data_IF_614267489265
#
_entry.id   IF_614267489265
#
_cell.length_a   1.000
_cell.length_b   1.000
_cell.length_c   1.000
_cell.angle_alpha   90.00
_cell.angle_beta   90.00
_cell.angle_gamma   90.00
#
_symmetry.space_group_name_H-M   'P 1'
#
loop_
_entity.id
_entity.type
_entity.pdbx_description
1 polymer ?
#
# COMPACT_ATOMS: atom_id res chain seq x y z
N UNK A 1 14.14 23.57 32.00
CA UNK A 1 13.89 22.59 30.24
C UNK A 1 13.68 24.12 29.28
N UNK A 2 14.29 23.87 28.56
CA UNK A 2 14.08 24.78 27.41
C UNK A 2 13.37 24.92 26.52
N UNK A 3 12.63 25.63 25.52
CA UNK A 3 11.33 25.71 25.17
C UNK A 3 11.39 24.66 23.95
N UNK A 4 12.76 24.63 23.35
CA UNK A 4 13.41 23.40 22.24
C UNK A 4 12.57 22.36 22.92
N UNK A 5 13.36 21.65 24.05
CA UNK A 5 13.02 19.98 24.35
C UNK A 5 11.21 20.18 24.65
N UNK A 6 10.37 21.25 25.28
CA UNK A 6 8.97 21.28 25.39
C UNK A 6 8.46 20.71 23.91
N UNK A 7 8.85 22.03 22.80
CA UNK A 7 8.56 21.71 21.79
C UNK A 7 8.85 20.42 20.83
N UNK A 8 9.86 19.51 20.97
CA UNK A 8 9.64 18.41 20.40
C UNK A 8 9.63 17.36 21.01
N UNK A 9 9.71 17.51 22.63
CA UNK A 9 8.27 16.47 23.19
C UNK A 9 7.09 16.00 22.93
N UNK A 10 6.51 17.49 22.51
CA UNK A 10 5.25 17.71 22.27
C UNK A 10 4.60 17.54 20.61
N UNK A 11 5.77 17.60 19.87
CA UNK A 11 5.95 16.89 18.40
C UNK A 11 6.01 15.60 18.66
N UNK A 12 6.36 14.91 18.89
CA UNK A 12 6.87 13.48 19.34
C UNK A 12 5.21 12.84 19.92
N UNK A 13 4.87 13.15 20.76
CA UNK A 13 3.64 13.00 21.53
C UNK A 13 2.38 12.83 20.31
N UNK A 14 2.20 14.16 19.60
CA UNK A 14 1.27 14.08 18.77
C UNK A 14 1.68 13.16 17.21
N UNK A 15 2.91 13.13 17.25
CA UNK A 15 3.44 11.90 16.59
C UNK A 15 3.14 10.84 16.58
N UNK A 16 3.05 10.12 17.74
CA UNK A 16 2.74 9.03 18.76
C UNK A 16 0.89 8.59 18.64
N UNK A 17 0.43 9.82 18.94
CA UNK A 17 -1.09 9.47 18.58
C UNK A 17 -1.81 9.19 16.91
N UNK A 18 -1.00 10.04 15.86
CA UNK A 18 -1.39 10.16 15.04
C UNK A 18 -1.35 8.34 14.45
N UNK A 19 0.08 7.97 14.38
CA UNK A 19 0.39 6.69 14.71
C UNK A 19 -0.42 5.54 14.85
N UNK A 20 -0.32 5.80 16.13
CA UNK A 20 -1.73 4.88 16.83
C UNK A 20 -3.19 4.95 16.39
N UNK A 21 -3.57 5.80 15.91
CA UNK A 21 -4.74 6.21 15.11
C UNK A 21 -4.84 5.47 14.16
N UNK A 22 -3.85 5.79 13.36
CA UNK A 22 -3.38 5.20 11.95
C UNK A 22 -3.15 3.70 11.58
N UNK A 23 -2.39 3.28 12.70
CA UNK A 23 -2.55 1.79 13.04
C UNK A 23 -3.56 1.23 13.58
N UNK A 24 -4.69 1.56 14.04
CA UNK A 24 -5.79 0.92 14.63
C UNK A 24 -6.94 1.03 13.67
N UNK A 25 -6.46 2.07 13.03
CA UNK A 25 -7.82 2.24 11.27
C UNK A 25 -7.22 1.30 10.71
N UNK A 26 -5.83 0.78 10.10
CA UNK A 26 -5.33 0.12 9.40
C UNK A 26 -5.98 -1.19 9.43
N UNK A 27 -5.70 -1.73 10.92
CA UNK A 27 -6.03 -2.88 11.26
C UNK A 27 -6.91 -3.29 11.12
N UNK A 28 -8.14 -2.20 10.95
CA UNK A 28 -9.53 -2.64 11.34
C UNK A 28 -10.21 -2.60 9.41
N UNK A 29 -8.99 -1.97 8.71
CA UNK A 29 -9.18 -1.78 7.13
C UNK A 29 -9.00 -3.62 6.88
N UNK A 30 -7.89 -4.02 7.14
CA UNK A 30 -7.22 -5.47 6.84
C UNK A 30 -8.32 -6.07 7.33
N UNK A 31 -8.70 -6.58 8.39
CA UNK A 31 -10.09 -7.19 9.33
C UNK A 31 -10.92 -7.50 8.34
N UNK A 32 -11.69 -6.04 7.79
CA UNK A 32 -13.24 -5.85 7.02
C UNK A 32 -12.45 -6.62 5.73
N UNK A 33 -11.48 -6.98 4.96
CA UNK A 33 -10.74 -7.31 3.81
C UNK A 33 -10.71 -8.77 4.17
N UNK A 34 -10.48 -9.23 4.72
CA UNK A 34 -9.95 -10.84 5.41
C UNK A 34 -11.84 -10.91 5.31
N UNK A 35 -12.36 -10.52 6.08
CA UNK A 35 -13.58 -11.09 6.34
C UNK A 35 -14.26 -11.00 4.81
N UNK A 36 -14.27 -10.22 4.08
CA UNK A 36 -14.82 -10.40 2.22
C UNK A 36 -14.37 -11.32 1.63
N UNK A 37 -12.87 -11.40 2.19
CA UNK A 37 -12.23 -12.95 1.09
C UNK A 37 -12.23 -14.48 1.94
N UNK A 38 -12.56 -14.17 3.47
CA UNK A 38 -13.22 -15.43 3.65
C UNK A 38 -14.43 -15.89 3.26
N UNK A 39 -15.13 -14.70 3.40
CA UNK A 39 -16.37 -14.98 3.13
C UNK A 39 -16.84 -15.45 1.51
N UNK A 40 -16.03 -14.89 0.70
CA UNK A 40 -16.00 -15.31 -0.93
C UNK A 40 -15.94 -16.89 -1.32
N UNK A 41 -14.58 -17.19 -0.69
CA UNK A 41 -14.30 -18.37 -0.66
C UNK A 41 -15.01 -19.46 0.37
N UNK A 42 -15.96 -19.27 1.50
CA UNK A 42 -17.41 -19.89 1.68
C UNK A 42 -18.16 -19.97 0.65
N UNK A 43 -18.79 -18.92 -0.20
CA UNK A 43 -19.48 -18.70 -0.92
C UNK A 43 -19.08 -19.85 -2.16
N UNK A 44 -17.40 -19.74 -2.41
CA UNK A 44 -16.86 -20.74 -3.65
C UNK A 44 -17.07 -21.82 -3.17
N UNK A 45 -16.85 -22.56 -1.85
CA UNK A 45 -17.18 -24.07 -1.30
C UNK A 45 -18.56 -24.42 -1.55
N UNK A 46 -19.58 -23.68 -1.25
CA UNK A 46 -21.11 -23.40 -1.67
C UNK A 46 -21.50 -23.51 -3.02
N UNK A 47 -21.24 -22.90 -3.46
CA UNK A 47 -21.10 -23.17 -4.93
C UNK A 47 -20.84 -24.47 -5.77
N UNK A 48 -19.39 -24.95 -5.16
CA UNK A 48 -19.12 -25.99 -6.01
C UNK A 48 -19.99 -27.01 -5.38
N UNK A 49 -20.85 -27.29 -4.24
CA UNK A 49 -21.14 -27.85 -3.56
C UNK A 49 -22.94 -28.30 -4.34
N UNK A 50 -23.49 -26.68 -4.53
CA UNK A 50 -24.76 -26.41 -5.24
C UNK A 50 -24.62 -25.45 -6.68
N UNK A 51 -24.23 -25.93 -7.86
CA UNK A 51 -23.78 -25.09 -8.98
C UNK A 51 -25.34 -24.51 -10.11
N UNK A 52 -26.49 -25.16 -9.52
CA UNK A 52 -27.59 -24.81 -9.83
C UNK A 52 -28.51 -23.51 -9.33
N UNK A 53 -27.67 -23.27 -8.20
CA UNK A 53 -27.84 -21.87 -7.37
C UNK A 53 -27.74 -20.90 -8.16
N UNK A 54 -28.49 -20.00 -8.54
CA UNK A 54 -28.30 -18.48 -9.15
C UNK A 54 -28.12 -17.63 -7.99
N UNK A 55 -29.14 -18.19 -6.56
CA UNK A 55 -29.05 -16.95 -5.32
C UNK A 55 -27.37 -16.68 -5.14
N UNK A 56 -26.31 -17.81 -4.58
CA UNK A 56 -24.90 -18.12 -4.60
C UNK A 56 -24.11 -16.85 -5.86
N UNK A 57 -24.50 -17.44 -6.88
CA UNK A 57 -23.83 -16.16 -7.95
C UNK A 57 -23.84 -14.60 -7.52
N UNK A 58 -25.30 -14.68 -7.60
CA UNK A 58 -25.53 -13.00 -7.14
C UNK A 58 -24.62 -12.45 -5.80
N UNK A 59 -24.74 -13.18 -4.61
CA UNK A 59 -23.75 -12.44 -3.64
C UNK A 59 -22.52 -12.84 -4.11
N UNK A 60 -22.15 -13.82 -5.08
CA UNK A 60 -20.50 -13.59 -4.78
C UNK A 60 -20.01 -12.39 -6.01
N UNK A 61 -21.07 -11.51 -6.58
CA UNK A 61 -21.01 -11.05 -7.70
C UNK A 61 -20.77 -9.53 -6.64
N UNK A 62 -21.72 -9.64 -5.66
CA UNK A 62 -21.65 -8.63 -4.81
C UNK A 62 -21.12 -8.50 -4.07
N UNK A 63 -19.96 -8.94 -3.66
CA UNK A 63 -18.88 -9.42 -2.79
C UNK A 63 -17.86 -9.39 -3.54
N UNK A 64 -17.24 -9.33 -5.20
CA UNK A 64 -16.74 -8.95 -5.79
C UNK A 64 -16.27 -7.53 -5.98
N UNK A 65 -18.02 -7.01 -6.48
CA UNK A 65 -17.73 -5.21 -6.40
C UNK A 65 -17.49 -4.63 -5.24
N UNK A 66 -17.89 -5.56 -3.88
CA UNK A 66 -16.75 -4.59 -2.45
C UNK A 66 -15.95 -4.67 -2.61
N UNK A 67 -15.28 -5.78 -3.18
CA UNK A 67 -13.66 -5.71 -3.18
C UNK A 67 -13.28 -4.41 -4.26
N UNK A 68 -13.76 -4.82 -5.09
CA UNK A 68 -13.19 -3.75 -5.99
C UNK A 68 -13.54 -2.33 -5.91
N UNK A 69 -14.59 -2.19 -5.01
CA UNK A 69 -14.20 -0.59 -4.50
C UNK A 69 -13.28 -0.03 -3.74
N UNK A 70 -13.03 -1.07 -2.88
CA UNK A 70 -12.12 -1.14 -1.59
C UNK A 70 -10.77 -0.52 -2.73
N UNK A 71 -10.70 -1.31 -3.48
CA UNK A 71 -8.80 -1.32 -3.88
C UNK A 71 -9.35 0.04 -5.19
N UNK A 72 -10.20 0.57 -5.77
CA UNK A 72 -10.11 1.89 -6.19
C UNK A 72 -9.82 2.53 -5.06
N UNK A 73 -10.35 2.90 -4.16
CA UNK A 73 -10.60 3.94 -3.20
C UNK A 73 -9.14 3.52 -2.88
N UNK A 74 -8.45 2.58 -2.33
CA UNK A 74 -6.50 2.51 -2.01
C UNK A 74 -6.08 2.86 -3.35
N UNK A 75 -5.98 2.65 -4.67
CA UNK A 75 -5.50 3.47 -5.90
C UNK A 75 -5.89 4.62 -6.23
N UNK A 76 -7.20 5.42 -5.76
CA UNK A 76 -6.95 7.17 -5.71
C UNK A 76 -6.31 7.51 -4.66
N UNK A 77 -6.32 6.78 -3.32
CA UNK A 77 -4.94 7.12 -2.27
C UNK A 77 -3.64 7.37 -2.41
N UNK A 78 -3.48 6.28 -2.99
CA UNK A 78 -1.96 6.01 -3.37
C UNK A 78 -2.49 7.19 -4.61
N UNK A 79 -2.33 7.45 -5.35
CA UNK A 79 -1.80 8.58 -6.73
C UNK A 79 -2.00 9.56 -5.99
N UNK A 80 -3.09 10.41 -5.39
CA UNK A 80 -2.90 11.09 -4.43
C UNK A 80 -1.61 11.71 -3.45
N UNK A 81 -1.50 10.62 -2.74
CA UNK A 81 -0.03 10.53 -2.61
C UNK A 81 1.37 10.99 -3.24
N UNK A 82 1.04 10.36 -4.14
CA UNK A 82 2.25 10.34 -5.37
C UNK A 82 2.25 11.90 -5.55
N UNK A 83 0.50 12.05 -6.46
CA UNK A 83 0.58 13.64 -6.52
C UNK A 83 1.16 14.31 -5.80
N UNK A 84 0.85 14.29 -4.29
CA UNK A 84 1.42 15.17 -3.21
C UNK A 84 2.98 14.92 -2.78
N UNK A 85 3.56 14.03 -3.07
CA UNK A 85 5.00 13.47 -2.86
C UNK A 85 5.94 14.23 -3.89
N UNK A 86 4.96 14.48 -5.47
CA UNK A 86 5.39 14.83 -6.55
C UNK A 86 5.87 16.67 -6.47
N UNK A 87 4.29 17.10 -5.60
CA UNK A 87 4.35 18.84 -6.02
C UNK A 87 5.69 19.04 -4.59
N UNK A 88 5.70 18.15 -3.53
CA UNK A 88 6.56 18.56 -2.64
C UNK A 88 8.41 18.71 -3.02
N UNK A 89 8.49 17.57 -3.84
CA UNK A 89 9.72 17.37 -4.96
C UNK A 89 10.03 18.16 -6.05
N UNK A 90 9.09 18.35 -6.66
CA UNK A 90 8.81 19.66 -8.18
C UNK A 90 9.99 20.59 -7.70
N UNK A 91 10.30 21.65 -6.49
CA UNK A 91 10.81 22.09 -6.45
C UNK A 91 12.67 21.75 -5.90
N UNK A 92 13.15 20.64 -6.16
CA UNK A 92 14.28 19.37 -6.20
C UNK A 92 15.01 18.97 -7.09
N UNK A 93 14.58 19.60 -8.48
CA UNK A 93 15.13 18.75 -9.73
C UNK A 93 16.69 18.00 -9.34
N UNK A 94 17.41 18.96 -8.81
CA UNK A 94 19.06 18.14 -8.12
C UNK A 94 18.85 17.18 -7.39
N UNK A 95 18.05 16.62 -6.84
CA UNK A 95 17.90 15.33 -5.88
C UNK A 95 17.11 14.47 -6.59
N UNK A 96 16.34 14.71 -7.16
CA UNK A 96 15.59 14.14 -8.35
C UNK A 96 16.58 13.18 -9.57
N UNK A 97 17.46 14.15 -10.03
CA UNK A 97 18.82 13.46 -10.72
C UNK A 97 19.71 13.21 -10.09
N UNK A 98 20.15 13.35 -8.73
CA UNK A 98 20.92 12.36 -7.74
C UNK A 98 20.81 11.05 -7.44
N UNK A 99 19.16 10.72 -7.35
CA UNK A 99 18.60 9.82 -7.09
C UNK A 99 18.32 8.99 -8.32
N UNK A 100 18.53 9.91 -9.42
CA UNK A 100 18.63 9.15 -10.94
C UNK A 100 19.64 8.12 -11.41
N UNK A 101 20.98 8.88 -11.23
CA UNK A 101 21.90 9.06 -11.26
C UNK A 101 22.89 8.36 -10.26
N UNK A 102 22.04 7.72 -8.58
CA UNK A 102 22.67 6.59 -8.43
C UNK A 102 21.93 5.48 -8.60
N UNK A 103 20.37 5.22 -9.30
CA UNK A 103 20.04 3.93 -9.51
C UNK A 103 20.31 3.81 -11.11
N UNK A 104 20.69 4.18 -11.70
CA UNK A 104 21.93 4.13 -13.03
C UNK A 104 23.36 3.20 -12.68
N UNK A 105 23.83 4.13 -11.48
CA UNK A 105 24.73 3.16 -10.71
C UNK A 105 25.16 1.79 -10.34
N UNK A 106 24.11 1.71 -9.52
CA UNK A 106 23.10 0.71 -9.14
C UNK A 106 23.07 -0.90 -9.87
N UNK A 107 22.18 -0.28 -11.29
CA UNK A 107 22.28 -1.17 -12.11
C UNK A 107 23.03 -1.53 -12.88
N UNK A 108 24.45 -0.24 -13.24
CA UNK A 108 25.25 -0.84 -13.85
C UNK A 108 26.38 -1.46 -12.91
N UNK A 109 26.41 -1.86 -11.79
CA UNK A 109 26.93 -2.98 -10.69
C UNK A 109 26.29 -3.86 -11.09
N UNK A 110 24.98 -3.89 -11.45
CA UNK A 110 24.09 -4.83 -10.87
C UNK A 110 24.81 -5.94 -12.43
N UNK A 111 24.71 -5.23 -13.52
CA UNK A 111 24.78 -5.89 -15.05
C UNK A 111 26.77 -6.09 -14.85
N UNK A 112 27.12 -6.04 -14.33
CA UNK A 112 28.76 -5.91 -14.05
C UNK A 112 29.31 -7.10 -13.31
N UNK A 113 28.06 -7.23 -12.50
CA UNK A 113 28.51 -8.68 -11.68
C UNK A 113 27.44 -9.62 -12.14
N UNK A 114 26.79 -9.70 -13.50
CA UNK A 114 25.78 -11.00 -13.87
C UNK A 114 26.90 -11.08 -15.54
N UNK A 115 27.41 -10.14 -15.92
CA UNK A 115 28.82 -10.67 -16.33
C UNK A 115 29.53 -11.09 -16.42
N UNK A 116 29.73 -10.71 -15.20
CA UNK A 116 31.20 -11.28 -14.54
C UNK A 116 30.74 -13.17 -14.06
N UNK A 117 30.09 -13.34 -14.25
CA UNK A 117 29.58 -15.02 -13.66
C UNK A 117 29.25 -16.00 -14.39
N UNK A 118 29.32 -15.09 -16.18
CA UNK A 118 29.00 -15.88 -17.26
C UNK A 118 30.51 -16.20 -17.91
N UNK A 119 31.56 -16.06 -17.06
CA UNK A 119 33.19 -16.52 -17.56
C UNK A 119 33.79 -17.06 -16.94
N UNK A 120 32.94 -18.09 -15.82
CA UNK A 120 33.50 -19.48 -15.06
C UNK A 120 32.96 -20.56 -15.18
#
# INVERSE_FOLDING_TARGET
>A
VSTQNLWDTMKAYIRGLIIDYTRRRNTKKRQKQQILEDDYRKLEKKRQKYPQKTSIKKQMEVIKHKIGLAEKEELSQKIRSAKQNFFENVNKPSRWLAYKLKKEREMKKIIQLIDGQDVS
#
